data_IF_876748884949
#
_entry.id   IF_876748884949
#
_cell.length_a   1.000
_cell.length_b   1.000
_cell.length_c   1.000
_cell.angle_alpha   90.00
_cell.angle_beta   90.00
_cell.angle_gamma   90.00
#
_symmetry.space_group_name_H-M   'P 1'
#
loop_
_entity.id
_entity.type
_entity.pdbx_description
1 polymer ?
#
# COMPACT_ATOMS: atom_id res chain seq x y z
N UNK A 1 -18.90 8.21 -6.22
CA UNK A 1 -18.76 9.50 -5.90
C UNK A 1 -19.19 9.86 -4.23
N UNK A 2 -17.90 9.26 -3.31
CA UNK A 2 -18.09 9.20 -1.74
C UNK A 2 -17.97 10.31 -1.46
N UNK A 3 -18.58 11.15 -0.35
CA UNK A 3 -18.62 12.02 -0.14
C UNK A 3 -18.25 12.10 1.74
N UNK A 4 -16.62 12.19 2.04
CA UNK A 4 -16.39 11.94 3.45
C UNK A 4 -14.91 12.96 3.31
N UNK A 5 -14.87 13.86 2.63
CA UNK A 5 -14.19 15.37 2.78
C UNK A 5 -15.00 15.99 3.36
N UNK A 6 -15.03 16.56 4.87
CA UNK A 6 -15.36 17.10 5.44
C UNK A 6 -14.60 17.24 7.21
N UNK A 7 -13.11 17.35 7.37
CA UNK A 7 -12.62 17.06 8.67
C UNK A 7 -13.56 17.80 9.45
N UNK A 8 -14.74 17.31 9.84
CA UNK A 8 -15.31 17.55 11.13
C UNK A 8 -14.44 17.03 12.14
N UNK A 9 -14.02 17.23 13.46
CA UNK A 9 -13.60 16.79 14.30
C UNK A 9 -14.53 16.12 15.41
N UNK A 10 -14.49 14.88 15.57
CA UNK A 10 -15.46 14.23 16.67
C UNK A 10 -16.07 15.40 17.83
N UNK A 11 -16.74 15.34 18.53
CA UNK A 11 -16.97 16.07 19.16
C UNK A 11 -16.44 14.91 20.53
N UNK A 12 -15.99 15.04 21.64
CA UNK A 12 -15.94 14.29 22.87
C UNK A 12 -14.32 12.74 22.44
N UNK A 13 -13.51 13.33 21.63
CA UNK A 13 -12.50 12.76 21.36
C UNK A 13 -11.03 13.53 22.76
N UNK A 14 -10.63 12.96 23.50
CA UNK A 14 -9.29 13.47 23.85
C UNK A 14 -8.19 13.72 23.14
N UNK A 15 -7.61 14.59 23.06
CA UNK A 15 -6.31 14.60 21.97
C UNK A 15 -5.12 13.69 22.51
N UNK A 16 -5.06 12.60 21.97
CA UNK A 16 -3.71 11.65 22.52
C UNK A 16 -2.49 12.38 22.08
N UNK A 17 -1.83 13.22 22.45
CA UNK A 17 -0.62 13.74 22.49
C UNK A 17 0.65 12.78 22.18
N UNK A 18 1.04 12.46 20.99
CA UNK A 18 1.75 11.36 20.34
C UNK A 18 3.48 12.46 20.85
N UNK A 19 3.73 13.18 21.59
CA UNK A 19 5.14 13.90 21.43
C UNK A 19 5.42 13.55 22.99
N UNK A 20 5.73 12.60 23.51
CA UNK A 20 6.91 12.33 24.36
C UNK A 20 7.10 10.66 24.68
N UNK A 21 7.33 9.57 23.34
CA UNK A 21 8.46 8.50 23.27
C UNK A 21 9.66 8.64 22.92
N UNK A 22 10.35 9.55 23.03
CA UNK A 22 11.94 9.66 23.23
C UNK A 22 12.40 8.65 23.87
N UNK A 23 12.87 7.25 23.07
CA UNK A 23 13.65 6.13 24.01
C UNK A 23 14.88 6.54 23.21
N UNK A 24 15.36 5.43 24.02
CA UNK A 24 17.45 6.35 23.35
C UNK A 24 18.11 5.34 22.05
N UNK A 25 18.97 6.38 21.51
CA UNK A 25 19.60 6.12 20.15
C UNK A 25 20.62 5.05 20.79
N UNK A 26 20.76 3.76 21.00
CA UNK A 26 21.35 2.51 20.79
C UNK A 26 22.93 3.18 19.43
N UNK A 27 23.85 3.26 19.96
CA UNK A 27 24.88 3.87 18.59
C UNK A 27 25.41 2.13 18.21
N UNK A 28 25.34 1.87 17.22
CA UNK A 28 25.97 0.50 16.25
C UNK A 28 26.68 1.21 15.50
N UNK A 29 27.99 0.64 16.23
CA UNK A 29 29.74 1.03 15.35
C UNK A 29 29.32 0.86 13.56
N UNK A 30 30.34 1.54 13.29
CA UNK A 30 30.54 1.65 11.95
C UNK A 30 31.09 -0.23 11.56
N UNK A 31 30.96 -0.51 10.59
CA UNK A 31 32.38 -1.24 8.88
C UNK A 31 31.30 -1.20 8.47
N UNK A 32 31.44 -1.04 6.93
CA UNK A 32 31.03 -1.41 6.01
C UNK A 32 31.57 -2.83 5.30
N UNK A 33 30.41 -3.07 4.49
CA UNK A 33 30.79 -3.77 3.38
C UNK A 33 29.46 -3.66 1.80
N UNK A 34 29.75 -3.32 1.30
CA UNK A 34 29.47 -3.95 -0.12
C UNK A 34 28.42 -4.60 -0.52
N UNK A 35 27.01 -3.64 -1.98
CA UNK A 35 26.28 -4.79 -2.67
C UNK A 35 27.05 -5.98 -2.98
N UNK A 36 26.09 -7.03 -2.99
CA UNK A 36 26.03 -7.62 -4.13
C UNK A 36 25.00 -8.35 -4.41
N UNK A 37 23.95 -7.38 -5.64
CA UNK A 37 23.06 -7.86 -6.45
C UNK A 37 22.80 -9.11 -6.78
N UNK A 38 21.70 -10.13 -6.61
CA UNK A 38 21.22 -11.24 -6.52
C UNK A 38 20.13 -11.47 -6.80
N UNK A 39 19.68 -11.41 -7.91
CA UNK A 39 18.44 -11.96 -8.28
C UNK A 39 17.88 -13.12 -7.84
N UNK A 40 16.48 -13.52 -8.07
CA UNK A 40 16.62 -14.60 -8.13
C UNK A 40 14.95 -15.14 -6.71
N UNK A 41 13.82 -14.76 -6.41
CA UNK A 41 13.24 -15.33 -5.52
C UNK A 41 12.10 -15.69 -6.59
N UNK A 42 12.07 -17.05 -6.45
CA UNK A 42 10.89 -17.62 -7.36
C UNK A 42 9.99 -17.54 -6.77
N UNK A 43 9.16 -16.81 -7.39
CA UNK A 43 7.50 -16.57 -7.14
C UNK A 43 6.52 -18.11 -7.34
N UNK A 44 7.02 -18.83 -6.14
CA UNK A 44 5.68 -19.56 -5.86
C UNK A 44 4.38 -19.24 -5.70
N UNK A 45 3.62 -19.46 -7.15
CA UNK A 45 2.40 -19.03 -7.20
C UNK A 45 1.67 -20.29 -6.33
N UNK A 46 1.77 -20.01 -4.64
CA UNK A 46 0.47 -20.89 -3.27
C UNK A 46 -0.51 -19.69 -3.71
N UNK A 47 -1.23 -20.40 -4.60
CA UNK A 47 -3.13 -19.90 -4.70
C UNK A 47 -3.57 -20.18 -3.07
N UNK A 48 -3.48 -19.26 -2.32
CA UNK A 48 -4.17 -18.92 -1.04
C UNK A 48 -5.64 -19.19 -1.65
N UNK A 49 -6.44 -20.67 -1.16
CA UNK A 49 -7.48 -20.59 -0.93
C UNK A 49 -8.28 -19.71 0.29
N UNK A 50 -8.96 -18.50 -0.71
CA UNK A 50 -9.51 -17.66 0.27
C UNK A 50 -11.13 -18.38 0.97
N UNK A 51 -11.07 -19.13 2.33
CA UNK A 51 -12.31 -19.58 2.90
C UNK A 51 -12.51 -18.80 4.22
N UNK A 52 -13.08 -17.71 3.61
CA UNK A 52 -13.97 -16.67 4.34
C UNK A 52 -14.50 -17.29 5.63
N UNK A 53 -14.12 -17.40 6.62
CA UNK A 53 -14.08 -16.89 8.37
C UNK A 53 -15.16 -16.02 8.59
N UNK A 54 -16.25 -16.21 8.68
CA UNK A 54 -17.13 -15.22 9.64
C UNK A 54 -17.50 -15.26 10.60
N UNK A 55 -16.95 -14.37 11.38
CA UNK A 55 -16.61 -14.22 12.62
C UNK A 55 -17.24 -13.23 13.32
N UNK A 56 -17.91 -13.24 14.30
CA UNK A 56 -19.25 -12.53 14.57
C UNK A 56 -19.18 -11.77 15.78
N UNK A 57 -19.36 -10.67 15.78
CA UNK A 57 -18.94 -9.13 17.00
C UNK A 57 -18.98 -9.03 18.37
N UNK A 58 -17.57 -9.23 18.53
CA UNK A 58 -17.78 -8.62 20.34
C UNK A 58 -18.56 -8.50 21.03
N UNK A 59 -17.63 -9.86 22.39
CA UNK A 59 -18.22 -10.25 23.55
C UNK A 59 -18.12 -8.98 24.42
N UNK A 60 -18.68 -8.20 25.13
CA UNK A 60 -18.51 -7.16 26.14
C UNK A 60 -17.40 -7.86 27.18
N UNK A 61 -16.06 -7.33 27.59
CA UNK A 61 -15.81 -7.52 28.55
C UNK A 61 -16.43 -7.38 30.26
N UNK A 62 -16.89 -8.13 30.75
CA UNK A 62 -17.87 -8.56 31.73
C UNK A 62 -16.79 -8.27 32.75
N UNK A 63 -16.79 -6.45 33.39
CA UNK A 63 -15.80 -6.43 34.79
C UNK A 63 -16.31 -7.37 36.14
N UNK A 64 -17.46 -8.16 35.96
CA UNK A 64 -17.43 -8.89 37.14
C UNK A 64 -17.13 -9.90 37.52
N UNK A 65 -15.94 -11.10 37.00
CA UNK A 65 -16.06 -11.68 37.22
C UNK A 65 -14.91 -11.98 38.49
N UNK A 66 -14.36 -11.34 38.98
CA UNK A 66 -13.54 -11.03 39.99
C UNK A 66 -14.65 -11.35 41.50
N UNK A 67 -14.67 -10.20 41.70
CA UNK A 67 -15.76 -10.03 42.95
C UNK A 67 -16.84 -11.54 43.13
N UNK A 68 -17.60 -11.97 41.64
CA UNK A 68 -18.03 -12.98 41.98
C UNK A 68 -17.11 -14.51 42.30
N UNK A 69 -15.83 -14.41 41.57
CA UNK A 69 -15.17 -15.51 42.26
C UNK A 69 -14.96 -15.20 43.89
N UNK A 70 -14.50 -14.35 44.24
CA UNK A 70 -14.60 -13.76 45.91
C UNK A 70 -15.75 -14.24 46.42
N UNK A 71 -16.86 -14.18 46.27
CA UNK A 71 -18.35 -14.30 46.87
C UNK A 71 -18.07 -16.19 46.81
N UNK A 72 -18.08 -16.58 45.97
CA UNK A 72 -17.86 -18.13 45.62
C UNK A 72 -17.21 -18.72 46.75
N UNK A 73 -15.85 -18.73 46.77
CA UNK A 73 -14.87 -18.70 47.92
C UNK A 73 -15.54 -18.91 49.42
N UNK A 74 -15.75 -17.37 49.55
CA UNK A 74 -16.00 -16.83 50.78
C UNK A 74 -17.37 -18.08 51.12
N UNK A 75 -18.61 -18.30 50.46
CA UNK A 75 -19.64 -18.90 50.44
C UNK A 75 -19.45 -20.74 50.86
N UNK A 76 -17.81 -21.16 50.24
CA UNK A 76 -17.45 -22.55 50.41
C UNK A 76 -16.90 -22.52 51.91
N UNK A 77 -15.88 -21.65 52.02
CA UNK A 77 -14.89 -21.77 53.81
C UNK A 77 -16.31 -21.16 54.76
N UNK A 78 -17.27 -20.19 54.46
CA UNK A 78 -17.91 -20.17 56.01
C UNK A 78 -19.13 -21.14 55.98
N UNK A 79 -19.45 -22.19 55.25
CA UNK A 79 -20.49 -23.45 55.30
C UNK A 79 -19.76 -24.15 56.46
N UNK A 80 -20.62 -23.99 57.79
CA UNK A 80 -20.33 -25.01 58.49
C UNK A 80 -20.83 -26.93 58.84
N UNK A 81 -21.05 -26.95 57.33
CA UNK A 81 -22.00 -28.05 57.07
C UNK A 81 -20.99 -29.00 56.24
N UNK A 82 -19.70 -28.39 55.88
CA UNK A 82 -18.01 -28.72 54.84
C UNK A 82 -17.67 -29.19 56.04
N UNK A 83 -16.80 -30.32 55.63
CA UNK A 83 -15.72 -30.52 56.36
C UNK A 83 -14.38 -29.81 55.62
N UNK A 84 -12.86 -29.54 56.07
CA UNK A 84 -11.86 -29.04 55.77
C UNK A 84 -11.39 -30.18 54.08
N UNK A 85 -11.79 -31.13 54.86
CA UNK A 85 -11.34 -31.76 53.69
C UNK A 85 -12.09 -31.72 52.07
N UNK A 86 -13.23 -31.25 52.28
CA UNK A 86 -14.43 -31.45 51.32
C UNK A 86 -13.62 -29.45 50.80
N UNK A 87 -13.58 -28.63 51.91
CA UNK A 87 -13.57 -27.88 51.15
C UNK A 87 -11.98 -27.74 50.12
N UNK A 88 -10.82 -27.86 50.88
CA UNK A 88 -9.85 -28.49 50.24
C UNK A 88 -9.84 -28.86 48.96
N UNK A 89 -10.80 -30.11 48.52
CA UNK A 89 -11.20 -31.10 47.43
C UNK A 89 -11.78 -29.64 46.38
N UNK A 90 -12.40 -29.06 46.70
CA UNK A 90 -12.87 -28.27 46.04
C UNK A 90 -12.34 -26.40 45.53
N UNK A 91 -11.13 -26.31 46.66
CA UNK A 91 -10.58 -25.33 46.18
C UNK A 91 -9.73 -25.84 44.94
N UNK A 92 -9.14 -27.11 44.88
CA UNK A 92 -8.32 -28.17 43.97
C UNK A 92 -8.79 -27.87 42.78
N UNK A 93 -10.47 -28.19 43.10
CA UNK A 93 -10.68 -28.31 41.67
C UNK A 93 -11.55 -27.18 40.97
N UNK A 94 -11.36 -26.10 42.05
CA UNK A 94 -11.72 -24.61 41.15
C UNK A 94 -10.68 -24.24 40.83
N UNK A 95 -9.40 -24.38 41.41
CA UNK A 95 -7.72 -23.87 40.49
C UNK A 95 -7.78 -24.87 39.35
N UNK A 96 -7.82 -26.18 38.57
CA UNK A 96 -8.21 -26.81 38.06
C UNK A 96 -9.04 -26.10 36.91
N UNK A 97 -9.90 -26.01 36.88
CA UNK A 97 -11.54 -25.02 36.22
C UNK A 97 -10.53 -23.67 35.72
N UNK A 98 -9.68 -22.60 37.06
CA UNK A 98 -9.27 -21.46 35.86
C UNK A 98 -9.00 -21.74 35.28
N UNK A 99 -6.95 -22.58 35.84
CA UNK A 99 -6.29 -23.33 34.43
C UNK A 99 -6.89 -23.61 33.19
N UNK A 100 -7.92 -24.53 33.29
CA UNK A 100 -8.46 -24.63 32.13
C UNK A 100 -8.92 -22.83 31.32
N UNK A 101 -9.95 -22.33 31.76
CA UNK A 101 -10.25 -21.04 31.55
C UNK A 101 -9.13 -20.56 31.02
N UNK A 102 -8.05 -19.59 31.75
CA UNK A 102 -6.83 -19.47 31.35
C UNK A 102 -6.22 -20.31 29.86
N UNK A 103 -6.18 -21.28 29.48
CA UNK A 103 -5.80 -21.77 28.81
C UNK A 103 -6.30 -21.71 27.40
N UNK A 104 -8.00 -21.52 27.76
CA UNK A 104 -8.85 -21.33 26.36
C UNK A 104 -8.25 -20.14 26.07
N UNK A 105 -8.40 -19.09 26.73
CA UNK A 105 -8.45 -17.90 26.54
C UNK A 105 -6.99 -17.73 26.18
N UNK A 106 -5.55 -18.32 26.20
CA UNK A 106 -4.06 -18.27 25.75
C UNK A 106 -4.90 -18.70 24.10
N UNK A 107 -5.22 -20.20 24.26
CA UNK A 107 -5.67 -20.38 22.56
C UNK A 107 -6.24 -19.84 21.74
N UNK A 108 -7.12 -19.14 22.01
CA UNK A 108 -8.05 -18.21 21.55
C UNK A 108 -7.07 -16.83 21.41
N UNK A 109 -6.42 -16.32 21.81
CA UNK A 109 -5.13 -15.05 21.69
C UNK A 109 -4.22 -15.28 21.04
N UNK A 110 -3.62 -16.84 20.54
CA UNK A 110 -3.00 -17.72 19.76
C UNK A 110 -3.34 -17.60 18.59
N UNK A 111 -5.16 -17.78 18.41
CA UNK A 111 -5.77 -17.51 17.12
C UNK A 111 -6.04 -16.67 16.39
N UNK A 112 -6.17 -15.76 17.17
CA UNK A 112 -6.43 -14.28 16.37
C UNK A 112 -4.87 -13.41 16.38
N UNK A 113 -3.82 -13.86 16.68
CA UNK A 113 -2.62 -13.43 16.89
C UNK A 113 -2.23 -13.93 15.20
N UNK A 114 -2.60 -15.36 15.30
CA UNK A 114 -2.45 -15.79 13.72
C UNK A 114 -2.81 -14.98 12.96
N UNK A 115 -3.85 -14.94 13.00
CA UNK A 115 -5.01 -14.19 11.75
C UNK A 115 -4.00 -12.67 11.44
N UNK A 116 -3.84 -12.04 12.39
CA UNK A 116 -3.28 -10.68 12.27
C UNK A 116 -1.99 -10.57 11.25
N UNK A 117 -1.01 -12.25 12.23
CA UNK A 117 -0.03 -11.84 11.14
C UNK A 117 -0.33 -12.52 9.86
N UNK A 118 -1.29 -13.46 9.49
CA UNK A 118 -2.11 -13.72 7.94
C UNK A 118 -2.65 -12.00 7.14
N UNK A 119 -3.36 -11.43 8.04
CA UNK A 119 -3.57 -9.78 7.77
C UNK A 119 -2.25 -8.56 7.58
N UNK A 120 -1.60 -8.61 8.03
CA UNK A 120 -0.26 -8.05 8.09
C UNK A 120 0.50 -8.35 6.96
N UNK A 121 0.92 -9.73 6.45
CA UNK A 121 1.20 -9.91 5.36
C UNK A 121 0.28 -9.93 4.13
N UNK A 122 -0.34 -10.11 4.09
CA UNK A 122 -1.42 -9.54 3.00
C UNK A 122 -1.04 -7.86 2.74
N UNK A 123 -1.41 -7.69 3.96
CA UNK A 123 -1.22 -6.11 4.04
C UNK A 123 0.05 -5.15 2.92
N UNK A 124 1.13 -5.93 3.51
CA UNK A 124 2.27 -5.65 3.15
C UNK A 124 2.55 -6.21 1.86
N UNK A 125 1.40 -7.28 1.48
CA UNK A 125 1.79 -7.51 0.03
C UNK A 125 1.27 -6.40 -0.93
N UNK A 126 0.10 -6.06 -0.50
CA UNK A 126 -0.63 -5.42 -1.31
C UNK A 126 -0.16 -4.20 -1.57
N UNK A 127 0.29 -3.33 -0.75
CA UNK A 127 0.92 -2.18 -0.20
C UNK A 127 2.12 -1.97 -1.06
N UNK A 128 2.87 -3.11 -1.52
CA UNK A 128 4.02 -3.37 -2.59
C UNK A 128 2.95 -3.27 -3.90
N UNK A 129 2.49 -4.42 -3.99
CA UNK A 129 1.75 -4.14 -5.48
C UNK A 129 1.03 -2.64 -5.41
N UNK A 130 1.21 -1.93 -4.71
CA UNK A 130 0.11 -0.77 -5.13
C UNK A 130 0.88 0.41 -5.74
N UNK A 131 2.37 0.30 -4.76
CA UNK A 131 3.68 0.97 -4.74
C UNK A 131 4.59 0.87 -6.19
N UNK A 132 4.82 -0.22 -6.77
CA UNK A 132 4.96 -0.47 -7.89
C UNK A 132 4.21 -0.07 -8.90
N UNK A 133 2.46 -0.20 -9.02
CA UNK A 133 1.40 0.06 -9.72
C UNK A 133 1.81 1.83 -9.77
N UNK A 134 1.62 2.90 -8.78
CA UNK A 134 2.26 3.85 -8.88
C UNK A 134 3.60 4.32 -9.28
N UNK A 135 5.02 3.60 -9.22
CA UNK A 135 5.36 3.67 -10.06
C UNK A 135 5.34 3.61 -11.60
N UNK A 136 5.11 2.92 -11.92
CA UNK A 136 4.58 2.28 -13.41
C UNK A 136 4.00 3.41 -14.12
N UNK A 137 3.11 4.25 -13.13
CA UNK A 137 2.42 4.82 -14.02
C UNK A 137 3.45 6.00 -13.93
N UNK A 138 3.72 6.55 -12.87
CA UNK A 138 5.04 7.78 -12.86
C UNK A 138 6.02 7.50 -14.07
N UNK A 139 6.03 6.37 -14.28
CA UNK A 139 7.41 5.59 -15.45
C UNK A 139 6.53 6.40 -16.42
N UNK A 140 5.41 6.00 -17.16
CA UNK A 140 4.65 6.04 -18.22
C UNK A 140 4.11 7.48 -18.15
N UNK A 141 3.82 8.72 -17.64
CA UNK A 141 3.61 10.04 -17.88
C UNK A 141 5.20 10.74 -17.61
N UNK A 142 6.10 10.51 -17.90
CA UNK A 142 7.49 10.67 -18.01
C UNK A 142 7.41 10.53 -19.26
N UNK A 143 7.19 9.32 -19.96
CA UNK A 143 7.33 8.85 -21.05
C UNK A 143 6.37 9.35 -22.13
N UNK A 144 5.36 9.90 -21.88
CA UNK A 144 4.44 10.64 -22.40
C UNK A 144 4.70 11.91 -22.92
N UNK A 145 5.25 12.79 -21.49
CA UNK A 145 5.63 14.13 -21.87
C UNK A 145 6.67 13.70 -22.54
N UNK A 146 8.03 13.19 -22.50
CA UNK A 146 8.99 12.96 -23.45
C UNK A 146 8.57 12.83 -25.00
N UNK A 147 7.59 11.69 -25.01
CA UNK A 147 6.71 11.79 -26.56
C UNK A 147 6.21 13.27 -26.99
N UNK A 148 5.52 13.69 -26.52
CA UNK A 148 4.75 14.91 -26.36
C UNK A 148 5.97 16.05 -26.91
N UNK A 149 6.93 16.18 -25.85
CA UNK A 149 7.76 17.37 -26.55
C UNK A 149 8.56 16.78 -27.69
N UNK A 150 8.92 16.08 -28.00
CA UNK A 150 9.02 15.06 -29.24
C UNK A 150 8.37 15.49 -30.29
N UNK A 151 7.21 15.26 -30.31
CA UNK A 151 6.19 15.76 -31.24
C UNK A 151 6.10 17.28 -31.49
N UNK A 152 6.12 17.88 -30.48
CA UNK A 152 6.01 19.28 -30.86
C UNK A 152 7.50 19.75 -31.32
N UNK A 153 8.17 19.47 -31.60
CA UNK A 153 9.54 19.98 -32.10
C UNK A 153 9.32 19.01 -32.98
N UNK A 154 9.46 18.36 -33.36
CA UNK A 154 9.05 17.30 -35.20
C UNK A 154 8.09 18.44 -35.80
N UNK A 155 6.70 18.39 -35.02
CA UNK A 155 5.69 20.08 -35.81
C UNK A 155 6.75 20.86 -36.15
N UNK A 156 7.20 21.97 -35.16
CA UNK A 156 8.41 23.35 -35.55
C UNK A 156 9.24 22.79 -36.35
N UNK A 157 10.09 21.60 -36.37
CA UNK A 157 10.65 21.71 -37.67
C UNK A 157 10.09 21.31 -38.98
N UNK A 158 8.95 20.72 -39.26
CA UNK A 158 8.36 20.95 -40.41
C UNK A 158 7.65 21.70 -41.00
N UNK A 159 7.37 22.97 -39.25
CA UNK A 159 6.39 24.57 -40.25
C UNK A 159 7.81 25.25 -40.98
N UNK A 160 8.73 25.03 -40.10
CA UNK A 160 10.06 25.33 -40.69
C UNK A 160 10.63 25.19 -41.80
N UNK A 161 10.61 23.43 -42.60
CA UNK A 161 10.85 23.76 -43.53
C UNK A 161 9.96 23.91 -44.62
N UNK A 162 9.07 24.12 -44.49
CA UNK A 162 7.66 24.61 -45.27
C UNK A 162 7.82 25.81 -45.34
N UNK A 163 8.20 26.68 -44.52
CA UNK A 163 8.09 28.28 -44.71
C UNK A 163 9.95 28.45 -45.27
N UNK A 164 10.51 27.70 -45.22
CA UNK A 164 12.06 27.44 -46.41
C UNK A 164 11.62 27.42 -47.55
N UNK A 165 10.85 26.51 -48.07
CA UNK A 165 10.55 25.89 -49.06
C UNK A 165 9.62 26.99 -50.37
N UNK A 166 9.09 27.65 -49.43
CA UNK A 166 8.05 28.91 -49.94
C UNK A 166 9.16 29.98 -50.36
N UNK A 167 10.12 30.50 -49.61
CA UNK A 167 10.94 31.69 -49.94
C UNK A 167 12.18 31.02 -50.91
N UNK A 168 12.42 29.76 -51.56
CA UNK A 168 13.32 29.31 -52.45
C UNK A 168 12.29 29.08 -53.83
N UNK A 169 11.24 28.85 -53.50
CA UNK A 169 10.16 28.53 -54.88
C UNK A 169 9.64 30.11 -55.15
N UNK A 170 9.86 31.25 -54.29
CA UNK A 170 9.55 32.62 -55.23
C UNK A 170 10.87 33.46 -55.64
N UNK A 171 12.27 32.73 -55.83
CA UNK A 171 13.73 33.09 -56.17
C UNK A 171 13.71 32.93 -57.52
N UNK A 172 12.93 32.11 -58.24
CA UNK A 172 13.83 31.94 -59.56
C UNK A 172 12.58 32.35 -60.80
N UNK A 173 12.38 33.24 -60.64
CA UNK A 173 11.25 34.51 -61.65
C UNK A 173 11.54 35.23 -62.37
N UNK A 174 13.02 35.71 -62.64
CA UNK A 174 13.50 36.69 -62.93
C UNK A 174 14.76 36.16 -63.36
N UNK A 175 15.27 36.19 -64.86
CA UNK A 175 15.58 36.27 -66.26
C UNK A 175 15.78 35.30 -67.17
N UNK A 176 16.10 36.26 -68.34
CA UNK A 176 16.13 35.40 -69.83
C UNK A 176 14.86 35.06 -70.92
N UNK A 177 14.68 36.21 -71.17
CA UNK A 177 14.06 36.14 -72.32
C UNK A 177 14.83 37.09 -73.08
N UNK A 178 15.74 36.57 -73.95
CA UNK A 178 16.40 37.48 -75.10
C UNK A 178 16.85 36.41 -75.59
N UNK A 179 16.82 36.39 -76.99
CA UNK A 179 17.43 35.87 -77.87
C UNK A 179 16.75 34.82 -78.60
N UNK A 180 15.99 34.27 -79.35
CA UNK A 180 15.87 33.73 -81.14
C UNK A 180 14.64 34.07 -81.98
N UNK A 181 15.00 34.99 -83.13
CA UNK A 181 14.28 34.50 -84.35
C UNK A 181 15.10 35.72 -85.14
N UNK A 182 16.03 34.79 -85.90
CA UNK A 182 16.26 35.59 -86.78
C UNK A 182 16.86 34.36 -88.00
N UNK A 183 16.25 33.57 -89.04
CA UNK A 183 16.61 33.63 -90.32
C UNK A 183 15.56 32.79 -90.97
N UNK A 184 14.59 33.80 -91.98
CA UNK A 184 13.85 33.33 -92.94
C UNK A 184 14.30 33.72 -93.99
N UNK A 185 14.84 32.86 -94.83
CA UNK A 185 15.30 33.20 -96.29
C UNK A 185 16.40 32.31 -96.90
N UNK A 186 14.89 31.73 -97.93
CA UNK A 186 15.21 31.32 -99.06
C UNK A 186 14.67 29.54 -99.83
N UNK A 187 13.32 29.97 -100.75
CA UNK A 187 13.21 28.89 -101.70
C UNK A 187 11.82 29.41 -102.34
N UNK A 188 12.60 30.50 -103.56
CA UNK A 188 12.94 30.33 -104.71
C UNK A 188 11.55 29.40 -105.59
N UNK A 189 10.74 29.78 -105.90
CA UNK A 189 10.12 29.88 -107.17
C UNK A 189 9.04 31.27 -107.94
#
# INVERSE_FOLDING_TARGET
MCAYHSGQKIPDCPDINLQSCSLPHVTLSKDGNQCVDGEGEEDEDEADHDEGDEEEGSEEVERGGFESFLAEIDAVLQDPTRSPLEQRKWLRMRALQLEEERLDIETEALAIERQRFKWQRFSSKKDREIERSRLENERLMLENERMRMQARQKELELHFKRSGDSLESAGFGTEEEQGREQMEFGRVH
#
